data_IF_014586578844
#
_entry.id   IF_014586578844
#
_cell.length_a   1.000
_cell.length_b   1.000
_cell.length_c   1.000
_cell.angle_alpha   90.00
_cell.angle_beta   90.00
_cell.angle_gamma   90.00
#
_symmetry.space_group_name_H-M   'P 1'
#
loop_
_entity.id
_entity.type
_entity.pdbx_description
1 polymer ?
#
# COMPACT_ATOMS: atom_id res chain seq x y z
N UNK A 1 -17.33 4.25 11.69
CA UNK A 1 -18.21 5.46 11.06
C UNK A 1 -18.70 5.45 9.52
N UNK A 2 -20.04 5.78 9.57
CA UNK A 2 -20.23 5.31 8.29
C UNK A 2 -20.61 6.25 6.86
N UNK A 3 -19.84 6.38 5.97
CA UNK A 3 -19.55 7.24 4.95
C UNK A 3 -18.72 8.14 4.76
N UNK A 4 -17.32 7.84 5.66
CA UNK A 4 -16.45 8.90 5.72
C UNK A 4 -15.30 8.02 4.93
N UNK A 5 -14.83 8.60 3.90
CA UNK A 5 -13.49 7.82 3.66
C UNK A 5 -12.12 7.81 4.44
N UNK A 6 -12.10 6.42 4.49
CA UNK A 6 -10.50 5.91 5.41
C UNK A 6 -9.43 6.10 4.33
N UNK A 7 -8.40 6.60 4.59
CA UNK A 7 -7.18 6.60 3.93
C UNK A 7 -6.07 6.14 4.53
N UNK A 8 -4.81 5.57 4.55
CA UNK A 8 -4.04 4.83 5.14
C UNK A 8 -2.86 5.74 4.61
N UNK A 9 -1.74 6.42 5.37
CA UNK A 9 -0.57 6.36 5.28
C UNK A 9 0.82 5.68 6.29
N UNK A 10 1.70 6.11 5.38
CA UNK A 10 3.24 5.29 6.41
C UNK A 10 3.02 3.42 5.99
N UNK A 11 2.65 3.10 5.34
CA UNK A 11 2.24 1.90 4.62
C UNK A 11 3.55 0.94 4.41
N UNK A 12 4.71 1.66 3.60
CA UNK A 12 5.94 1.22 2.86
C UNK A 12 7.18 2.03 2.80
N UNK A 13 7.44 2.41 4.11
CA UNK A 13 8.19 3.85 4.65
C UNK A 13 9.31 3.08 4.30
N UNK A 14 9.54 1.65 4.53
CA UNK A 14 11.04 1.40 3.99
C UNK A 14 11.75 1.47 2.52
N UNK A 15 10.50 1.44 1.28
CA UNK A 15 10.80 1.64 0.49
C UNK A 15 11.14 3.10 -0.02
N UNK A 16 11.75 4.01 0.91
CA UNK A 16 12.66 4.91 0.82
C UNK A 16 14.06 4.61 -0.02
N UNK A 17 14.44 3.78 1.10
CA UNK A 17 15.78 3.84 0.61
C UNK A 17 15.68 1.79 -0.18
N UNK A 18 15.17 1.46 0.27
CA UNK A 18 14.90 -0.09 -0.61
C UNK A 18 14.05 -0.50 -1.30
N UNK A 19 14.16 -0.74 -2.90
CA UNK A 19 14.03 -1.75 -3.77
C UNK A 19 12.49 -2.28 -3.38
N UNK A 20 12.48 -3.12 -2.66
CA UNK A 20 11.02 -3.78 -1.82
C UNK A 20 10.58 -3.26 -0.72
N UNK A 21 9.41 -3.80 -0.07
CA UNK A 21 9.05 -3.66 0.94
C UNK A 21 9.51 -4.37 2.08
N UNK A 22 9.13 -4.93 3.07
CA UNK A 22 9.56 -5.83 4.15
C UNK A 22 8.31 -6.66 3.60
N UNK A 23 8.32 -7.89 4.67
CA UNK A 23 7.03 -8.89 4.75
C UNK A 23 5.95 -7.68 5.62
N UNK A 24 6.23 -7.56 6.43
CA UNK A 24 5.93 -6.72 7.42
C UNK A 24 4.56 -5.44 6.85
N UNK A 25 5.16 -4.68 6.03
CA UNK A 25 4.64 -3.63 5.21
C UNK A 25 3.54 -4.50 3.70
N UNK A 26 4.11 -5.31 3.74
CA UNK A 26 3.66 -5.75 2.45
C UNK A 26 2.46 -6.69 2.54
N UNK A 27 2.11 -6.86 4.19
CA UNK A 27 1.24 -7.55 5.20
C UNK A 27 0.69 -6.29 5.55
N UNK A 28 0.68 -5.41 5.95
CA UNK A 28 -0.06 -3.97 6.32
C UNK A 28 -0.95 -3.57 5.10
N UNK A 29 -0.17 -3.38 3.85
CA UNK A 29 -0.86 -3.13 2.49
C UNK A 29 -2.04 -4.39 2.07
N UNK A 30 -1.80 -5.42 2.34
CA UNK A 30 -2.84 -6.18 1.80
C UNK A 30 -4.03 -5.72 3.00
N UNK A 31 -3.53 -6.53 4.49
CA UNK A 31 -4.70 -6.07 5.26
C UNK A 31 -5.41 -4.62 5.14
N UNK A 32 -4.96 -3.93 5.14
CA UNK A 32 -5.88 -2.34 4.63
C UNK A 32 -6.67 -2.30 3.86
N UNK A 33 -6.45 -3.22 2.21
CA UNK A 33 -7.58 -3.57 1.47
C UNK A 33 -8.89 -4.14 2.45
N UNK A 34 -7.93 -5.56 2.45
CA UNK A 34 -9.56 -6.24 3.52
C UNK A 34 -10.27 -5.99 4.43
N UNK A 35 -9.29 -4.92 5.12
CA UNK A 35 -10.13 -3.93 6.59
C UNK A 35 -10.94 -2.86 5.58
N UNK A 36 -11.08 -3.18 4.04
CA UNK A 36 -12.22 -1.94 3.35
C UNK A 36 -11.31 -0.45 3.19
N UNK A 37 -10.19 -0.06 3.35
CA UNK A 37 -9.98 1.35 3.06
C UNK A 37 -10.02 1.35 2.04
N UNK A 38 -10.18 2.83 1.78
CA UNK A 38 -10.95 3.71 0.56
C UNK A 38 -9.96 4.01 -0.09
N UNK A 39 -8.54 4.13 0.24
CA UNK A 39 -7.49 5.06 -0.47
C UNK A 39 -5.69 4.15 0.92
N UNK A 40 -4.83 4.09 -0.35
CA UNK A 40 -3.73 3.92 0.67
C UNK A 40 -2.59 5.59 -0.16
N UNK A 41 -2.78 5.96 1.01
CA UNK A 41 -1.43 7.73 0.08
C UNK A 41 -0.29 7.21 0.04
N UNK A 42 0.40 7.15 -0.56
CA UNK A 42 2.19 7.09 -0.30
C UNK A 42 2.63 8.45 -0.37
N UNK A 43 3.25 8.22 0.92
CA UNK A 43 4.48 9.58 1.01
C UNK A 43 5.46 9.63 0.63
N UNK A 44 6.79 9.94 1.58
CA UNK A 44 8.14 10.01 1.14
C UNK A 44 8.82 9.01 0.02
N UNK A 45 8.22 7.80 -0.01
CA UNK A 45 8.68 6.64 -0.43
C UNK A 45 8.45 7.27 -2.19
N UNK A 46 7.83 8.06 -2.40
CA UNK A 46 6.91 8.55 -3.58
C UNK A 46 7.78 10.05 -3.77
N UNK A 47 7.66 10.73 -2.66
CA UNK A 47 8.12 12.55 -3.18
C UNK A 47 9.56 12.70 -3.30
N UNK A 48 10.45 11.50 -2.12
CA UNK A 48 11.93 11.40 -2.30
C UNK A 48 12.32 10.34 -2.06
N UNK A 49 12.06 9.14 -2.46
CA UNK A 49 12.26 7.74 -2.23
C UNK A 49 13.10 7.38 -3.94
N UNK A 50 14.20 6.36 -3.25
CA UNK A 50 14.78 6.34 -4.70
C UNK A 50 13.95 5.48 -5.98
N UNK A 51 12.84 4.69 -5.24
CA UNK A 51 12.04 3.73 -6.17
C UNK A 51 11.28 3.90 -6.11
N UNK A 52 10.44 5.40 -6.75
CA UNK A 52 8.95 6.41 -6.69
C UNK A 52 8.22 5.17 -7.34
N UNK A 53 8.58 4.92 -8.49
CA UNK A 53 7.89 4.06 -9.57
C UNK A 53 7.66 2.84 -9.56
N UNK A 54 8.35 2.10 -8.91
CA UNK A 54 8.47 0.94 -8.25
C UNK A 54 7.66 0.93 -7.02
N UNK A 55 7.73 1.05 -6.27
CA UNK A 55 6.73 1.71 -4.80
C UNK A 55 4.99 1.79 -5.41
N UNK A 56 5.13 2.87 -6.26
CA UNK A 56 3.67 2.90 -7.08
C UNK A 56 3.07 1.45 -7.47
N UNK A 57 3.85 0.69 -8.57
CA UNK A 57 3.70 -0.26 -8.67
C UNK A 57 3.87 -1.75 -8.08
N UNK A 58 4.14 -1.60 -6.68
CA UNK A 58 4.63 -3.14 -5.97
C UNK A 58 3.35 -3.07 -5.04
N UNK A 59 2.85 -1.76 -4.49
CA UNK A 59 1.75 -1.45 -3.54
C UNK A 59 0.66 -1.65 -5.01
N UNK A 60 0.56 -1.60 -5.90
CA UNK A 60 -0.65 -1.65 -6.89
C UNK A 60 -0.81 -3.01 -6.77
N UNK A 61 0.20 -3.97 -7.38
CA UNK A 61 0.16 -5.35 -7.34
C UNK A 61 -0.78 -6.21 -6.18
N UNK A 62 0.11 -5.55 -4.88
CA UNK A 62 -0.41 -6.24 -3.74
C UNK A 62 -1.87 -5.56 -3.11
N UNK A 63 -2.43 -4.78 -3.61
CA UNK A 63 -3.90 -4.17 -3.75
C UNK A 63 -4.81 -5.13 -4.95
N UNK A 64 -4.14 -5.54 -6.00
CA UNK A 64 -4.81 -5.88 -6.95
C UNK A 64 -5.04 -7.51 -6.72
N UNK A 65 -4.32 -8.03 -6.36
CA UNK A 65 -3.83 -9.65 -5.73
C UNK A 65 -4.87 -9.47 -4.86
N UNK A 66 -5.05 -9.47 -3.77
CA UNK A 66 -6.28 -9.04 -2.36
C UNK A 66 -7.49 -8.69 -3.17
N UNK A 67 -7.78 -8.09 -3.68
CA UNK A 67 -8.97 -7.74 -4.51
C UNK A 67 -9.64 -9.17 -5.03
N UNK A 68 -8.87 -9.42 -6.27
CA UNK A 68 -8.91 -10.89 -6.84
C UNK A 68 -8.83 -11.69 -5.95
N UNK A 69 -8.62 -11.88 -4.63
CA UNK A 69 -8.88 -13.21 -3.95
C UNK A 69 -10.03 -12.92 -3.18
N UNK A 70 -10.39 -11.54 -2.57
CA UNK A 70 -11.91 -11.63 -1.94
C UNK A 70 -13.35 -11.67 -3.28
N UNK A 71 -12.93 -11.62 -4.36
CA UNK A 71 -14.19 -11.56 -4.79
C UNK A 71 -14.79 -13.25 -5.61
N UNK A 72 -13.92 -13.84 -4.91
CA UNK A 72 -14.42 -15.35 -4.75
C UNK A 72 -15.16 -16.19 -3.28
#
# INVERSE_FOLDING_TARGET
MVGKPRVLTHVVDSMTDNLRPTRAEATYVANAVLDGSDAILLGAETLRGLYPVETISIVGKICGEVTSHSLL
#
